data_IF_189339515963
#
_entry.id   IF_189339515963
#
_cell.length_a   1.000
_cell.length_b   1.000
_cell.length_c   1.000
_cell.angle_alpha   90.00
_cell.angle_beta   90.00
_cell.angle_gamma   90.00
#
_symmetry.space_group_name_H-M   'P 1'
#
loop_
_entity.id
_entity.type
_entity.pdbx_description
1 polymer ?
#
# COMPACT_ATOMS: atom_id res chain seq x y z
N UNK A 1 -4.27 30.88 23.25
CA UNK A 1 -3.03 29.43 23.66
C UNK A 1 -3.80 28.36 23.88
N UNK A 2 -4.83 28.49 24.47
CA UNK A 2 -6.06 27.69 24.99
C UNK A 2 -6.12 26.63 23.85
N UNK A 3 -6.46 27.44 22.95
CA UNK A 3 -7.43 26.93 22.17
C UNK A 3 -6.54 26.05 20.63
N UNK A 4 -5.11 26.23 20.52
CA UNK A 4 -3.85 26.04 20.39
C UNK A 4 -3.70 24.40 21.09
N UNK A 5 -3.74 24.89 22.33
CA UNK A 5 -3.30 23.27 23.06
C UNK A 5 -4.59 22.53 22.82
N UNK A 6 -5.58 22.90 22.73
CA UNK A 6 -6.74 21.86 22.68
C UNK A 6 -6.69 21.30 21.61
N UNK A 7 -6.52 21.84 20.35
CA UNK A 7 -6.24 21.65 19.16
C UNK A 7 -5.09 20.65 18.96
N UNK A 8 -4.17 20.86 19.76
CA UNK A 8 -3.10 20.19 19.40
C UNK A 8 -3.51 18.59 20.12
N UNK A 9 -4.28 18.33 21.15
CA UNK A 9 -4.91 17.39 21.87
C UNK A 9 -5.13 16.77 21.20
N UNK A 10 -6.40 17.53 20.39
CA UNK A 10 -7.52 16.72 19.57
C UNK A 10 -6.80 15.94 18.77
N UNK A 11 -5.85 16.55 17.91
CA UNK A 11 -4.90 15.91 16.84
C UNK A 11 -3.97 14.23 17.13
N UNK A 12 -3.25 15.06 18.52
CA UNK A 12 -3.05 13.58 19.22
C UNK A 12 -3.76 12.61 19.15
N UNK A 13 -4.83 12.67 19.96
CA UNK A 13 -5.84 11.59 20.13
C UNK A 13 -6.14 10.64 18.88
N UNK A 14 -6.37 11.47 17.72
CA UNK A 14 -6.78 11.17 16.82
C UNK A 14 -5.93 10.43 15.98
N UNK A 15 -4.35 10.56 16.16
CA UNK A 15 -3.41 10.06 15.78
C UNK A 15 -3.12 8.74 16.56
N UNK A 16 -3.99 8.65 17.15
CA UNK A 16 -3.90 6.99 18.37
C UNK A 16 -4.23 5.79 17.45
N UNK A 17 -3.60 4.83 17.33
CA UNK A 17 -4.06 3.89 16.42
C UNK A 17 -5.37 3.16 17.48
N UNK A 18 -6.30 3.05 16.63
CA UNK A 18 -7.53 2.34 17.09
C UNK A 18 -7.74 0.88 16.42
N UNK A 19 -8.26 0.07 16.92
CA UNK A 19 -8.35 -1.47 16.49
C UNK A 19 -9.62 -1.14 15.78
N UNK A 20 -10.36 -0.04 15.43
CA UNK A 20 -11.00 0.02 13.91
C UNK A 20 -10.06 0.18 13.11
N UNK A 21 -9.32 1.08 13.26
CA UNK A 21 -8.23 1.05 12.13
C UNK A 21 -7.70 -0.09 11.94
N UNK A 22 -7.06 -0.60 12.57
CA UNK A 22 -6.59 -1.84 12.14
C UNK A 22 -6.90 -3.23 11.91
N UNK A 23 -8.27 -3.33 11.99
CA UNK A 23 -8.95 -4.22 11.32
C UNK A 23 -9.55 -3.47 10.03
N UNK A 24 -9.59 -2.56 9.56
CA UNK A 24 -9.72 -1.95 8.35
C UNK A 24 -8.03 -1.79 7.22
N UNK A 25 -7.25 -2.02 7.70
CA UNK A 25 -5.95 -2.11 7.27
C UNK A 25 -5.46 -3.94 6.81
N UNK A 26 -6.21 -4.08 7.83
CA UNK A 26 -5.50 -5.77 7.99
C UNK A 26 -6.87 -6.56 7.04
N UNK A 27 -8.54 -6.29 6.76
CA UNK A 27 -8.98 -6.44 6.03
C UNK A 27 -8.64 -6.51 4.62
N UNK A 28 -8.37 -5.08 4.77
CA UNK A 28 -7.74 -4.70 3.09
C UNK A 28 -6.19 -5.41 2.23
N UNK A 29 -5.40 -5.26 3.46
CA UNK A 29 -4.07 -6.23 3.05
C UNK A 29 -4.53 -7.56 2.87
N UNK A 30 -5.41 -7.80 3.49
CA UNK A 30 -5.71 -9.64 3.89
C UNK A 30 -6.63 -9.51 2.21
N UNK A 31 -7.56 -9.16 2.32
CA UNK A 31 -8.35 -8.82 0.78
C UNK A 31 -7.52 -8.92 -0.66
N UNK A 32 -6.24 -7.88 -0.74
CA UNK A 32 -5.12 -7.50 -1.54
C UNK A 32 -4.77 -9.29 -1.90
N UNK A 33 -3.94 -9.60 -0.72
CA UNK A 33 -3.45 -10.99 -0.52
C UNK A 33 -4.00 -12.19 -1.11
N UNK A 34 -5.82 -12.34 -0.90
CA UNK A 34 -6.06 -13.34 -1.25
C UNK A 34 -6.88 -13.47 -2.47
N UNK A 35 -7.35 -11.76 -3.28
CA UNK A 35 -7.72 -11.41 -4.49
C UNK A 35 -5.91 -11.78 -5.51
N UNK A 36 -4.91 -11.35 -5.29
CA UNK A 36 -3.77 -11.71 -5.78
C UNK A 36 -3.95 -13.20 -5.58
N UNK A 37 -3.53 -13.67 -5.24
CA UNK A 37 -3.39 -14.99 -5.00
C UNK A 37 -4.78 -16.23 -5.88
N UNK A 38 -5.59 -15.65 -5.56
CA UNK A 38 -7.17 -16.60 -6.12
C UNK A 38 -7.52 -16.19 -7.65
N UNK A 39 -7.65 -14.45 -7.78
CA UNK A 39 -7.81 -14.20 -9.45
C UNK A 39 -7.34 -14.67 -10.12
N UNK A 40 -7.81 -14.92 -11.62
CA UNK A 40 -6.56 -15.17 -12.85
C UNK A 40 -6.20 -13.99 -13.19
N UNK A 41 -4.97 -14.13 -13.54
CA UNK A 41 -4.05 -13.42 -14.22
C UNK A 41 -3.16 -13.55 -14.96
N UNK A 42 -2.60 -12.36 -16.00
CA UNK A 42 -1.07 -12.94 -16.83
C UNK A 42 -0.39 -12.59 -15.88
N UNK A 43 0.67 -14.14 -16.10
CA UNK A 43 1.80 -14.44 -15.09
C UNK A 43 2.87 -13.98 -16.17
N UNK A 44 3.35 -12.60 -15.48
CA UNK A 44 4.61 -12.23 -16.44
C UNK A 44 5.92 -12.07 -15.56
N UNK A 45 6.92 -12.45 -16.54
CA UNK A 45 8.39 -13.32 -16.50
C UNK A 45 8.94 -11.70 -15.87
N UNK A 46 9.54 -11.37 -14.62
CA UNK A 46 10.37 -10.22 -14.18
C UNK A 46 11.96 -10.45 -14.89
N UNK A 47 12.45 -9.28 -14.63
CA UNK A 47 13.78 -9.26 -14.76
C UNK A 47 14.69 -10.59 -14.67
N UNK A 48 15.79 -10.65 -15.09
CA UNK A 48 16.63 -12.04 -15.30
C UNK A 48 17.69 -11.72 -13.80
N UNK A 49 17.69 -12.09 -12.96
CA UNK A 49 18.61 -11.73 -12.01
C UNK A 49 19.72 -12.57 -11.87
N UNK A 50 21.18 -12.45 -11.29
CA UNK A 50 22.44 -11.97 -11.25
C UNK A 50 22.71 -13.63 -11.03
N UNK A 51 21.43 -14.57 -10.74
CA UNK A 51 21.77 -16.00 -10.75
C UNK A 51 21.08 -16.86 -12.14
N UNK A 52 20.75 -15.94 -13.53
CA UNK A 52 19.54 -16.35 -14.77
C UNK A 52 18.68 -17.21 -13.84
N UNK A 53 18.10 -16.56 -12.72
CA UNK A 53 17.05 -16.98 -12.57
C UNK A 53 15.97 -15.96 -12.61
N UNK A 54 14.26 -16.22 -12.83
CA UNK A 54 13.44 -15.32 -12.98
C UNK A 54 12.41 -15.22 -11.70
N UNK A 55 11.70 -14.32 -11.56
CA UNK A 55 10.97 -13.92 -10.68
C UNK A 55 9.54 -14.29 -11.52
N UNK A 56 8.43 -14.31 -11.60
CA UNK A 56 6.93 -14.56 -12.10
C UNK A 56 5.89 -13.59 -11.10
N UNK A 57 5.38 -12.83 -11.94
CA UNK A 57 4.47 -12.10 -11.27
C UNK A 57 2.81 -12.39 -12.16
N UNK A 58 1.94 -12.24 -11.13
CA UNK A 58 0.35 -12.40 -11.41
C UNK A 58 -0.10 -11.06 -11.76
N UNK A 59 -0.55 -10.61 -12.69
CA UNK A 59 -0.44 -9.09 -13.20
C UNK A 59 -2.00 -9.52 -12.80
N UNK A 60 -2.97 -9.08 -11.73
CA UNK A 60 -4.41 -9.47 -12.04
C UNK A 60 -4.89 -7.93 -10.93
N UNK A 61 -3.73 -6.89 -10.58
CA UNK A 61 -4.29 -5.95 -9.95
C UNK A 61 -5.54 -4.84 -10.38
N UNK A 62 -6.18 -5.25 -11.99
CA UNK A 62 -7.32 -4.15 -12.56
C UNK A 62 -8.08 -5.01 -11.91
N UNK A 63 -8.15 -6.05 -11.82
CA UNK A 63 -9.64 -7.21 -11.75
C UNK A 63 -9.77 -7.14 -10.25
N UNK A 64 -8.71 -6.95 -9.48
CA UNK A 64 -8.29 -6.87 -8.10
C UNK A 64 -9.38 -5.60 -7.52
N UNK A 65 -8.95 -4.43 -8.56
CA UNK A 65 -9.54 -3.52 -8.11
C UNK A 65 -10.96 -3.23 -8.05
N UNK A 66 -11.24 -3.61 -9.68
CA UNK A 66 -12.91 -3.93 -9.96
C UNK A 66 -13.69 -4.12 -8.95
N UNK A 67 -13.18 -5.47 -8.58
CA UNK A 67 -13.63 -5.85 -7.65
C UNK A 67 -13.58 -5.66 -6.49
N UNK A 68 -12.86 -5.01 -5.72
CA UNK A 68 -12.99 -4.36 -4.64
C UNK A 68 -13.83 -2.95 -4.63
N UNK A 69 -14.17 -2.41 -5.59
CA UNK A 69 -14.67 -1.26 -5.70
C UNK A 69 -16.04 -2.00 -5.96
N UNK A 70 -16.75 -2.22 -6.74
CA UNK A 70 -18.06 -3.80 -6.50
C UNK A 70 -17.95 -3.56 -5.58
N UNK A 71 -17.32 -4.67 -4.58
CA UNK A 71 -17.68 -4.85 -3.19
C UNK A 71 -18.24 -3.73 -2.21
N UNK A 72 -16.90 -2.73 -2.81
CA UNK A 72 -17.21 -1.45 -1.91
C UNK A 72 -18.87 -0.88 -1.92
N UNK A 73 -18.99 -0.51 -3.07
CA UNK A 73 -20.04 0.03 -3.77
C UNK A 73 -21.47 -0.42 -3.62
N UNK A 74 -21.77 -2.21 -3.38
CA UNK A 74 -22.26 -3.25 -2.81
C UNK A 74 -22.53 -2.79 -1.40
N UNK A 75 -21.93 -3.14 -0.43
CA UNK A 75 -21.64 -2.81 0.71
C UNK A 75 -22.06 -1.11 1.29
N UNK A 76 -21.82 -0.10 0.70
CA UNK A 76 -22.62 1.00 0.70
C UNK A 76 -23.98 0.92 0.59
N UNK A 77 -24.04 0.45 -0.74
CA UNK A 77 -25.84 0.27 -1.18
C UNK A 77 -26.57 -0.93 -0.49
N UNK A 78 -26.06 -1.90 0.22
CA UNK A 78 -26.15 -2.68 1.56
C UNK A 78 -26.25 -1.94 2.69
N UNK A 79 -25.95 -0.49 3.05
CA UNK A 79 -25.96 0.15 4.40
C UNK A 79 -24.51 -0.77 5.70
N UNK A 80 -23.81 -1.61 4.94
CA UNK A 80 -22.98 -2.56 5.76
C UNK A 80 -21.95 -1.17 5.96
N UNK A 81 -21.68 -0.05 5.31
CA UNK A 81 -20.32 0.58 5.33
C UNK A 81 -20.78 2.10 4.82
N UNK A 82 -20.21 2.97 5.54
CA UNK A 82 -20.42 4.29 4.55
C UNK A 82 -19.60 4.53 3.75
N UNK A 83 -19.80 5.23 2.85
CA UNK A 83 -18.72 6.01 1.52
C UNK A 83 -17.27 6.71 2.10
N UNK A 84 -17.64 7.47 3.36
CA UNK A 84 -17.00 8.10 4.33
C UNK A 84 -16.04 7.25 5.24
N UNK A 85 -15.86 5.67 5.20
CA UNK A 85 -15.76 5.21 6.30
C UNK A 85 -14.04 5.50 6.26
N UNK A 86 -13.19 5.41 5.25
CA UNK A 86 -11.91 5.95 5.66
C UNK A 86 -11.33 7.50 5.71
N UNK A 87 -12.19 8.09 5.22
CA UNK A 87 -12.04 9.70 5.49
C UNK A 87 -12.24 9.95 6.95
N UNK A 88 -13.16 9.02 7.62
CA UNK A 88 -13.50 9.49 8.94
C UNK A 88 -12.42 9.08 9.75
N UNK A 89 -11.91 8.27 9.17
CA UNK A 89 -10.73 7.62 9.87
C UNK A 89 -9.17 7.80 9.15
N UNK A 90 -8.68 8.99 8.96
CA UNK A 90 -7.86 9.12 7.91
C UNK A 90 -6.43 8.98 9.14
N UNK A 91 -6.69 9.82 9.81
CA UNK A 91 -5.48 10.11 11.06
C UNK A 91 -5.01 8.81 11.68
N UNK A 92 -6.38 7.88 11.96
CA UNK A 92 -5.96 6.86 12.79
C UNK A 92 -5.37 5.37 12.08
N UNK A 93 -5.90 5.37 10.75
CA UNK A 93 -5.24 4.85 9.40
C UNK A 93 -3.69 5.16 9.11
N UNK A 94 -3.32 6.42 9.33
CA UNK A 94 -1.88 6.99 8.99
C UNK A 94 -1.35 6.33 9.98
N UNK A 95 -1.97 6.65 11.28
CA UNK A 95 -0.37 6.35 12.51
C UNK A 95 -0.40 4.69 12.09
N UNK A 96 -1.53 4.18 12.41
CA UNK A 96 -1.88 2.45 12.18
C UNK A 96 -0.78 1.83 11.36
N UNK A 97 -1.01 2.63 9.56
CA UNK A 97 -0.30 2.04 8.62
C UNK A 97 0.89 2.77 8.55
N UNK A 98 1.53 3.48 9.78
CA UNK A 98 3.13 3.83 10.16
C UNK A 98 3.45 2.62 11.16
N UNK A 99 2.83 2.61 11.86
CA UNK A 99 2.82 1.02 12.71
C UNK A 99 3.69 0.06 12.29
N UNK A 100 2.42 -0.28 11.04
CA UNK A 100 2.71 -1.73 10.14
C UNK A 100 3.52 -1.33 9.53
N UNK A 101 4.47 -0.72 9.38
CA UNK A 101 4.79 -0.17 8.00
C UNK A 101 6.92 -0.78 8.83
N UNK A 102 6.62 -0.03 10.09
CA UNK A 102 7.75 -0.10 11.19
C UNK A 102 7.82 -1.39 11.52
N UNK A 103 6.68 -2.13 11.90
CA UNK A 103 6.51 -3.81 12.61
C UNK A 103 7.42 -4.87 11.41
N UNK A 104 6.83 -4.68 10.03
CA UNK A 104 6.64 -5.33 8.53
C UNK A 104 8.08 -5.36 8.30
N UNK A 105 9.18 -3.90 8.21
CA UNK A 105 10.57 -3.47 8.00
C UNK A 105 11.21 -4.27 9.24
N UNK A 106 11.19 -4.30 10.37
CA UNK A 106 11.69 -5.23 11.29
C UNK A 106 11.86 -6.55 10.79
N UNK A 107 10.47 -7.36 10.87
CA UNK A 107 10.34 -8.93 10.58
C UNK A 107 11.24 -8.91 9.15
N UNK A 108 11.10 -8.03 8.39
CA UNK A 108 11.95 -8.40 7.06
C UNK A 108 13.26 -8.25 7.25
N UNK A 109 14.17 -7.54 8.29
CA UNK A 109 15.23 -7.38 8.16
C UNK A 109 15.58 -8.67 9.00
N UNK A 110 14.66 -8.62 9.96
CA UNK A 110 15.02 -10.08 10.74
C UNK A 110 15.18 -11.33 10.51
N UNK A 111 14.25 -11.53 9.21
CA UNK A 111 14.11 -12.55 8.70
C UNK A 111 15.06 -12.82 7.76
N UNK A 112 15.40 -11.76 6.81
CA UNK A 112 16.77 -11.73 5.53
C UNK A 112 17.83 -11.58 6.51
N UNK A 113 18.41 -11.21 7.80
CA UNK A 113 19.58 -11.77 8.27
C UNK A 113 19.32 -13.50 8.89
N UNK A 114 18.45 -14.31 8.82
CA UNK A 114 18.33 -15.14 9.32
C UNK A 114 18.67 -16.21 7.78
N UNK A 115 17.88 -15.83 6.60
CA UNK A 115 17.49 -16.24 5.63
C UNK A 115 19.08 -17.05 5.19
N UNK A 116 19.58 -18.12 4.98
CA UNK A 116 20.21 -19.19 4.21
C UNK A 116 19.90 -19.42 2.24
N UNK A 117 19.01 -18.80 1.97
CA UNK A 117 18.52 -18.63 0.97
C UNK A 117 20.09 -18.50 -0.14
N UNK A 118 20.05 -18.59 -1.54
CA UNK A 118 21.18 -18.70 -2.27
C UNK A 118 21.04 -17.70 -3.11
N UNK A 119 19.60 -17.87 -3.07
CA UNK A 119 19.12 -17.19 -4.85
C UNK A 119 19.24 -15.75 -4.26
N UNK A 120 19.44 -14.99 -6.03
CA UNK A 120 19.89 -13.68 -5.92
C UNK A 120 18.60 -12.78 -5.34
N UNK A 121 17.02 -13.22 -5.51
CA UNK A 121 16.01 -12.86 -4.50
C UNK A 121 16.61 -12.77 -3.28
N UNK A 122 17.04 -13.83 -2.60
CA UNK A 122 17.08 -13.68 -1.33
C UNK A 122 17.95 -13.89 -0.55
N UNK A 123 19.09 -13.71 -1.08
CA UNK A 123 20.55 -13.69 -0.67
C UNK A 123 20.41 -12.75 0.21
N UNK A 124 20.92 -12.86 1.49
CA UNK A 124 21.07 -11.65 2.58
C UNK A 124 22.34 -10.69 1.89
N UNK A 125 22.27 -9.73 1.77
CA UNK A 125 23.34 -8.48 1.43
C UNK A 125 23.31 -7.45 2.91
N UNK A 126 24.03 -7.51 4.03
CA UNK A 126 23.83 -6.81 4.90
C UNK A 126 25.49 -5.72 4.93
N UNK A 127 25.05 -4.72 5.13
CA UNK A 127 26.76 -4.14 5.44
C UNK A 127 26.92 -4.07 6.57
N UNK A 128 26.43 -4.37 7.60
CA UNK A 128 26.63 -4.51 9.52
C UNK A 128 26.65 -3.15 10.04
N UNK A 129 25.99 -2.33 9.47
CA UNK A 129 25.19 -1.07 9.98
C UNK A 129 23.61 -1.23 10.07
N UNK A 130 23.38 -1.57 11.14
CA UNK A 130 22.11 -2.20 11.91
C UNK A 130 21.08 -0.74 10.97
N UNK A 131 20.98 0.36 11.01
CA UNK A 131 20.12 1.70 10.58
C UNK A 131 20.30 1.52 8.59
N UNK A 132 21.65 1.34 7.83
CA UNK A 132 21.13 1.23 6.90
C UNK A 132 20.47 -0.22 6.27
N UNK A 133 21.13 -1.33 7.11
CA UNK A 133 20.20 -2.22 6.68
C UNK A 133 19.03 -2.69 7.06
N UNK A 134 18.17 -2.05 7.69
CA UNK A 134 16.74 -1.76 8.26
C UNK A 134 15.63 -0.79 7.20
N UNK A 135 16.80 0.02 6.73
CA UNK A 135 16.27 1.22 5.81
C UNK A 135 16.34 0.64 4.21
N UNK A 136 17.57 0.35 3.96
CA UNK A 136 17.30 0.08 2.39
C UNK A 136 16.90 -1.63 2.04
N UNK A 137 16.78 -2.06 3.57
CA UNK A 137 16.55 -3.82 3.45
C UNK A 137 17.81 -4.64 3.09
N UNK A 138 17.73 -5.87 3.34
CA UNK A 138 18.72 -6.73 3.19
C UNK A 138 18.48 -7.72 2.40
N UNK A 139 17.30 -7.59 1.39
CA UNK A 139 17.08 -9.23 1.04
C UNK A 139 16.63 -8.43 -0.61
N UNK A 140 16.75 -8.77 -1.79
CA UNK A 140 16.33 -7.95 -2.95
C UNK A 140 14.65 -7.98 -2.75
N UNK A 141 13.90 -9.30 -3.41
CA UNK A 141 12.36 -9.44 -3.66
C UNK A 141 12.32 -10.72 -2.19
N UNK A 142 11.85 -10.28 -0.86
CA UNK A 142 11.58 -11.16 -0.22
C UNK A 142 10.02 -11.68 -0.68
N UNK A 143 9.43 -13.06 -0.93
CA UNK A 143 8.27 -13.51 -1.09
C UNK A 143 7.77 -14.26 -0.11
N UNK A 144 6.13 -14.21 0.17
CA UNK A 144 5.72 -14.82 1.13
C UNK A 144 4.37 -15.31 0.46
N UNK A 145 4.17 -16.77 0.47
CA UNK A 145 3.19 -17.96 0.28
C UNK A 145 3.15 -17.77 -1.78
N UNK A 146 3.68 -17.91 -2.29
CA UNK A 146 3.80 -17.57 -3.65
C UNK A 146 3.78 -15.84 -4.48
N UNK A 147 3.84 -14.78 -3.37
CA UNK A 147 3.58 -13.46 -3.46
C UNK A 147 4.55 -12.36 -3.34
N UNK A 148 4.94 -12.09 -3.82
CA UNK A 148 5.93 -10.85 -4.02
C UNK A 148 5.58 -9.65 -3.16
N UNK A 149 6.65 -9.52 -1.94
CA UNK A 149 5.87 -8.63 -1.33
C UNK A 149 6.29 -7.23 -1.61
N UNK A 150 7.24 -7.20 -1.91
CA UNK A 150 7.10 -5.45 -3.03
C UNK A 150 6.40 -4.83 -3.80
N UNK A 151 6.06 -6.64 -4.81
CA UNK A 151 5.16 -5.97 -6.10
C UNK A 151 3.81 -5.54 -4.77
N UNK A 152 3.38 -6.49 -3.83
CA UNK A 152 2.34 -6.46 -3.15
C UNK A 152 2.37 -5.54 -2.82
N UNK A 153 2.62 -4.85 -2.44
CA UNK A 153 2.94 -3.17 -1.19
C UNK A 153 3.00 -2.43 -2.67
N UNK A 154 3.19 -2.34 -3.61
CA UNK A 154 3.07 -1.17 -4.56
C UNK A 154 2.04 -1.20 -4.95
N UNK A 155 1.21 -2.29 -5.44
CA UNK A 155 -0.26 -2.47 -5.42
C UNK A 155 -1.01 -1.69 -4.57
N UNK A 156 -0.72 -2.37 -3.19
CA UNK A 156 -1.64 -2.08 -1.80
C UNK A 156 -1.31 -0.59 -1.61
N UNK A 157 -0.69 0.32 -1.92
CA UNK A 157 -0.26 2.19 -2.20
C UNK A 157 -1.39 2.24 -2.81
N UNK A 158 -0.99 1.91 -4.54
CA UNK A 158 -1.75 2.77 -5.25
C UNK A 158 -3.06 2.63 -5.22
N UNK A 159 -3.71 1.38 -4.89
CA UNK A 159 -4.77 1.04 -4.58
C UNK A 159 -5.69 1.91 -3.26
N UNK A 160 -4.79 1.51 -2.46
CA UNK A 160 -5.31 2.54 -1.34
C UNK A 160 -5.44 4.25 -1.57
N UNK A 161 -4.40 5.06 -2.05
CA UNK A 161 -4.43 6.03 -2.57
C UNK A 161 -6.20 6.52 -3.37
N UNK A 162 -6.33 5.36 -3.86
CA UNK A 162 -7.80 5.68 -4.94
C UNK A 162 -8.91 5.28 -3.85
N UNK A 163 -9.01 4.50 -2.99
CA UNK A 163 -9.46 4.60 -1.91
C UNK A 163 -9.93 5.80 -0.91
N UNK A 164 -9.02 6.28 -0.57
CA UNK A 164 -9.05 7.65 0.14
C UNK A 164 -9.46 8.79 -0.40
N UNK A 165 -8.75 8.90 -1.71
CA UNK A 165 -10.02 9.73 -2.97
C UNK A 165 -11.13 9.82 -2.60
N UNK A 166 -11.71 8.83 -3.39
CA UNK A 166 -12.99 8.08 -3.25
C UNK A 166 -13.84 8.53 -2.12
N UNK A 167 -13.22 8.43 -1.19
CA UNK A 167 -13.72 8.36 0.57
C UNK A 167 -14.12 9.82 0.95
N UNK A 168 -12.89 10.64 0.49
CA UNK A 168 -12.97 12.11 0.70
C UNK A 168 -13.73 12.82 -0.17
N UNK A 169 -14.03 12.47 -1.56
CA UNK A 169 -15.06 12.58 -2.44
C UNK A 169 -16.49 12.32 -1.89
N UNK A 170 -16.28 11.64 -1.59
CA UNK A 170 -18.02 11.26 -0.61
C UNK A 170 -18.16 12.02 0.35
N UNK A 171 -17.20 12.47 1.36
CA UNK A 171 -17.26 13.32 2.70
C UNK A 171 -17.20 14.94 2.12
N UNK A 172 -16.31 15.22 1.18
CA UNK A 172 -16.75 16.31 0.09
C UNK A 172 -17.91 16.72 -0.54
N UNK A 173 -18.77 15.97 -1.11
CA UNK A 173 -19.83 15.63 -1.34
C UNK A 173 -21.48 15.79 -0.45
N UNK A 174 -21.58 14.94 1.05
CA UNK A 174 -22.01 15.11 1.44
C UNK A 174 -22.11 16.66 2.40
N UNK A 175 -20.74 17.12 2.41
CA UNK A 175 -20.28 18.50 3.15
C UNK A 175 -21.10 19.51 2.11
N UNK A 176 -21.48 19.21 0.72
CA UNK A 176 -21.70 20.40 -0.18
C UNK A 176 -20.80 20.87 -0.32
N UNK A 177 -19.47 20.82 0.01
CA UNK A 177 -18.16 21.71 -0.37
C UNK A 177 -17.57 21.03 -1.85
N UNK A 178 -17.94 20.22 -2.53
CA UNK A 178 -17.56 19.56 -4.04
C UNK A 178 -17.21 20.96 -5.17
N UNK A 179 -16.02 21.36 -5.50
CA UNK A 179 -15.74 21.81 -6.25
C UNK A 179 -14.92 21.67 -7.21
N UNK A 180 -15.14 22.44 -8.87
CA UNK A 180 -14.44 22.14 -9.79
C UNK A 180 -12.78 21.52 -9.92
N UNK A 181 -12.20 22.06 -8.60
CA UNK A 181 -10.66 21.54 -8.48
C UNK A 181 -10.68 20.14 -7.99
N UNK A 182 -11.60 19.98 -6.75
CA UNK A 182 -11.76 18.60 -6.22
C UNK A 182 -12.40 17.21 -7.84
N UNK A 183 -13.19 18.22 -8.26
CA UNK A 183 -13.65 16.80 -9.68
C UNK A 183 -12.27 16.70 -10.35
N UNK A 184 -11.50 17.90 -10.75
CA UNK A 184 -10.54 17.22 -11.90
C UNK A 184 -9.57 16.39 -11.18
N UNK A 185 -8.95 17.01 -9.94
CA UNK A 185 -8.21 16.42 -9.02
C UNK A 185 -8.72 14.87 -9.10
N UNK A 186 -9.85 14.45 -8.53
CA UNK A 186 -10.43 13.01 -8.60
C UNK A 186 -10.24 12.38 -9.46
N UNK A 187 -10.83 13.18 -11.25
CA UNK A 187 -10.86 12.51 -12.19
C UNK A 187 -9.45 11.85 -12.70
N UNK A 188 -8.32 13.07 -12.35
CA UNK A 188 -6.64 12.55 -13.04
C UNK A 188 -6.04 11.98 -11.97
N UNK A 189 -6.37 11.90 -10.88
CA UNK A 189 -5.46 10.96 -10.44
C UNK A 189 -6.83 9.78 -10.62
N UNK A 190 -8.04 9.00 -10.24
CA UNK A 190 -8.82 7.93 -11.09
C UNK A 190 -8.43 7.10 -12.15
N UNK A 191 -7.83 8.52 -13.02
CA UNK A 191 -7.71 8.17 -14.52
C UNK A 191 -5.80 7.49 -14.20
N UNK A 192 -5.15 8.28 -13.52
CA UNK A 192 -3.64 7.73 -13.36
C UNK A 192 -3.51 6.10 -12.99
N UNK A 193 -4.22 5.93 -12.11
CA UNK A 193 -4.48 4.27 -10.70
C UNK A 193 -4.87 3.55 -11.88
N UNK A 194 -6.24 3.88 -12.50
CA UNK A 194 -6.68 3.06 -13.78
C UNK A 194 -5.22 2.74 -14.92
N UNK A 195 -4.82 3.51 -15.46
CA UNK A 195 -3.85 3.25 -16.05
C UNK A 195 -2.08 2.54 -15.79
N UNK A 196 -2.11 3.18 -14.49
CA UNK A 196 -1.13 1.94 -13.70
C UNK A 196 -1.76 0.41 -13.74
N UNK A 197 -2.68 0.32 -13.66
CA UNK A 197 -3.14 -1.07 -13.19
C UNK A 197 -3.46 -1.79 -14.12
N UNK A 198 -3.79 -0.86 -16.03
CA UNK A 198 -3.93 -1.38 -16.94
C UNK A 198 -2.56 -2.03 -17.49
N UNK A 199 -1.50 -1.39 -17.34
CA UNK A 199 0.29 -1.25 -17.20
C UNK A 199 0.85 -1.99 -16.38
N UNK A 200 -0.02 -2.54 -15.27
CA UNK A 200 0.54 -3.23 -14.29
C UNK A 200 1.86 -4.17 -14.38
N UNK A 201 2.39 -4.91 -15.57
CA UNK A 201 3.19 -5.28 -16.04
C UNK A 201 4.28 -4.83 -16.38
N UNK A 202 4.52 -3.59 -16.94
CA UNK A 202 5.90 -2.67 -16.96
C UNK A 202 6.25 -2.30 -15.19
N UNK A 203 5.47 -2.48 -14.43
CA UNK A 203 5.89 -1.99 -12.85
C UNK A 203 6.89 -3.43 -12.49
N UNK A 204 6.71 -4.31 -13.27
CA UNK A 204 7.99 -5.80 -12.63
C UNK A 204 9.18 -5.70 -13.02
N UNK A 205 9.37 -4.37 -14.08
CA UNK A 205 10.73 -3.78 -14.45
C UNK A 205 11.33 -2.36 -13.91
N UNK A 206 10.65 -1.89 -13.05
CA UNK A 206 10.83 -0.87 -12.31
C UNK A 206 12.42 -1.23 -11.53
N UNK A 207 12.93 0.04 -11.40
CA UNK A 207 14.23 0.35 -10.17
C UNK A 207 14.22 -0.43 -9.32
N UNK A 208 12.88 0.05 -8.42
CA UNK A 208 12.15 -0.84 -6.72
C UNK A 208 12.17 -1.73 -7.42
N UNK A 209 11.92 -2.60 -8.05
CA UNK A 209 11.73 -3.70 -8.24
C UNK A 209 13.05 -5.02 -8.75
N UNK A 210 13.57 -4.21 -9.48
CA UNK A 210 14.78 -5.01 -9.78
C UNK A 210 15.92 -5.15 -9.10
N UNK A 211 16.52 -3.00 -8.74
CA UNK A 211 17.88 -3.12 -8.32
C UNK A 211 18.11 -2.51 -6.67
N UNK A 212 16.44 -2.27 -6.04
CA UNK A 212 16.44 -1.87 -4.70
C UNK A 212 16.01 -2.82 -3.74
N UNK A 213 16.72 -3.02 -2.40
CA UNK A 213 16.27 -3.92 -2.11
C UNK A 213 15.25 -3.00 -0.68
N UNK A 214 14.17 -4.68 -0.27
CA UNK A 214 13.02 -4.22 0.57
C UNK A 214 13.20 -3.97 2.04
N UNK A 215 13.50 -2.91 2.09
CA UNK A 215 13.29 -2.32 3.65
C UNK A 215 12.29 -1.36 4.38
N UNK A 216 12.57 -0.45 5.15
CA UNK A 216 12.05 0.41 5.72
C UNK A 216 11.18 1.45 5.03
N UNK A 217 12.81 1.99 3.74
CA UNK A 217 12.06 3.11 3.14
C UNK A 217 11.15 2.86 1.90
N UNK A 218 10.83 1.76 1.04
CA UNK A 218 10.06 1.18 0.46
C UNK A 218 9.07 1.02 0.97
N UNK A 219 8.86 0.28 1.94
CA UNK A 219 7.32 -0.12 2.78
C UNK A 219 6.80 0.83 3.14
N UNK A 220 7.83 2.38 3.81
CA UNK A 220 6.85 3.37 3.73
C UNK A 220 6.33 4.05 3.33
N UNK A 221 7.26 3.89 1.82
CA UNK A 221 7.08 4.96 0.74
C UNK A 221 5.48 4.37 -0.17
N UNK A 222 5.61 2.99 0.08
CA UNK A 222 4.56 2.38 -1.04
C UNK A 222 3.30 2.58 0.57
N UNK A 223 2.99 2.11 1.75
CA UNK A 223 1.84 2.32 2.35
C UNK A 223 1.96 3.18 2.62
N UNK A 224 2.95 4.15 3.34
CA UNK A 224 2.49 4.95 4.26
C UNK A 224 2.85 6.82 3.25
N UNK A 225 3.61 7.00 2.42
CA UNK A 225 4.15 8.28 2.02
C UNK A 225 2.78 8.27 0.49
N UNK A 226 2.62 7.15 -0.60
CA UNK A 226 1.53 7.14 -1.77
C UNK A 226 0.35 7.97 -1.02
N UNK A 227 -0.48 7.00 -0.08
CA UNK A 227 -1.64 6.61 -0.18
C UNK A 227 -2.24 8.67 0.48
N UNK A 228 -1.63 8.57 1.64
CA UNK A 228 -1.87 9.97 2.78
C UNK A 228 -1.00 11.00 2.18
N UNK A 229 -0.02 11.61 1.22
CA UNK A 229 0.72 12.76 0.98
C UNK A 229 0.30 13.10 -0.61
N UNK A 230 -0.67 12.13 -1.48
CA UNK A 230 -1.17 12.53 -2.23
C UNK A 230 -2.27 12.94 -2.79
N UNK A 231 -3.26 12.41 -1.52
CA UNK A 231 -4.29 12.59 -1.27
C UNK A 231 -4.53 13.99 -0.46
N UNK A 232 -3.87 14.58 -0.26
CA UNK A 232 -3.57 16.40 0.17
C UNK A 232 -4.89 17.23 -0.52
N UNK A 233 -4.50 17.04 -1.72
CA UNK A 233 -5.33 17.82 -2.58
C UNK A 233 -6.84 18.18 -2.62
#
# INVERSE_FOLDING_TARGET
MEDAAAATADVLAALAPSWSAAVVLLSYLAYLAAAGALLPGKLVAGAVLPDSSRLHYRCNGLLSLLLLLGLSALGVYMGWMTPTVVADRGLELLSTTFIFSVIVSFLLYYTGLRSRHQSSSLKPHATGSFIQDWWFGVQLNPHFMGVDLKFFFIRAGMMAWLFINLSLLAKSYLAGSVNRAVILYQFFCGWYIIDYFIHEEFMTSTWDIIAERLGFMLVFGDLVFIPFTFTIQ
#
